data_IF_268745308739
#
_entry.id   IF_268745308739
#
_cell.length_a   1.000
_cell.length_b   1.000
_cell.length_c   1.000
_cell.angle_alpha   90.00
_cell.angle_beta   90.00
_cell.angle_gamma   90.00
#
_symmetry.space_group_name_H-M   'P 1'
#
loop_
_entity.id
_entity.type
_entity.pdbx_description
1 polymer ?
#
# COMPACT_ATOMS: atom_id res chain seq x y z
N UNK A 1 -5.36 -23.73 17.98
CA UNK A 1 -5.29 -22.57 17.57
C UNK A 1 -3.93 -23.51 16.48
N UNK A 2 -3.78 -23.07 15.31
CA UNK A 2 -2.72 -22.77 14.22
C UNK A 2 -1.80 -21.43 13.38
N UNK A 3 -0.71 -21.39 13.55
CA UNK A 3 -0.18 -20.33 13.57
C UNK A 3 -0.06 -20.02 11.87
N UNK A 4 -0.41 -19.02 11.26
CA UNK A 4 0.10 -18.79 10.22
C UNK A 4 1.35 -17.72 10.19
N UNK A 5 2.47 -19.00 9.88
CA UNK A 5 4.10 -18.28 10.18
C UNK A 5 4.21 -16.75 9.19
N UNK A 6 3.55 -16.47 7.77
CA UNK A 6 3.68 -15.26 7.26
C UNK A 6 3.37 -14.27 7.81
N UNK A 7 1.90 -13.99 8.57
CA UNK A 7 1.42 -13.13 9.40
C UNK A 7 0.88 -12.86 10.50
N UNK A 8 2.25 -13.71 11.41
CA UNK A 8 1.79 -14.21 13.00
C UNK A 8 0.34 -14.18 13.60
N UNK A 9 -0.53 -14.10 12.70
CA UNK A 9 -2.05 -14.53 12.73
C UNK A 9 -2.57 -15.62 13.23
N UNK A 10 -3.05 -15.88 14.30
CA UNK A 10 -3.53 -17.16 15.55
C UNK A 10 -5.05 -17.70 15.03
N UNK A 11 -4.92 -18.67 14.26
CA UNK A 11 -6.21 -18.70 13.87
C UNK A 11 -6.83 -20.10 14.76
N UNK A 12 -8.55 -20.26 14.71
CA UNK A 12 -8.66 -21.20 14.91
C UNK A 12 -8.78 -22.66 15.19
N UNK A 13 -8.47 -23.79 15.81
CA UNK A 13 -8.71 -25.38 15.29
C UNK A 13 -10.08 -25.51 14.80
N UNK A 14 -10.43 -26.72 14.58
CA UNK A 14 -11.35 -27.14 13.99
C UNK A 14 -12.46 -27.44 15.32
N UNK A 15 -11.81 -27.29 16.46
CA UNK A 15 -12.88 -28.00 17.81
C UNK A 15 -13.06 -26.75 18.32
N UNK A 16 -12.39 -25.66 18.15
CA UNK A 16 -12.47 -24.41 18.15
C UNK A 16 -13.48 -23.45 17.40
N UNK A 17 -13.10 -24.00 16.43
CA UNK A 17 -14.04 -23.44 15.03
C UNK A 17 -15.90 -24.39 15.34
N UNK A 18 -15.71 -25.16 15.98
CA UNK A 18 -17.38 -26.08 15.51
C UNK A 18 -18.08 -25.45 17.32
N UNK A 19 -16.81 -24.58 18.27
CA UNK A 19 -17.74 -24.31 19.25
C UNK A 19 -18.08 -22.92 19.07
N UNK A 20 -17.48 -22.20 18.28
CA UNK A 20 -17.98 -20.86 17.96
C UNK A 20 -19.29 -20.97 17.30
N UNK A 21 -19.38 -21.89 15.90
CA UNK A 21 -21.01 -22.05 15.39
C UNK A 21 -21.55 -22.67 16.05
N UNK A 22 -21.62 -23.56 17.31
CA UNK A 22 -22.46 -23.49 18.34
C UNK A 22 -22.71 -22.75 19.41
N UNK A 23 -22.18 -21.57 19.78
CA UNK A 23 -22.24 -20.04 20.35
C UNK A 23 -23.43 -19.11 19.60
N UNK A 24 -22.66 -19.57 18.20
CA UNK A 24 -23.70 -18.41 17.62
C UNK A 24 -25.25 -19.33 17.18
N UNK A 25 -25.60 -20.18 16.93
CA UNK A 25 -26.65 -20.95 16.43
C UNK A 25 -27.22 -21.01 17.82
N UNK A 26 -26.71 -20.59 18.76
CA UNK A 26 -27.58 -20.66 20.29
C UNK A 26 -28.05 -19.73 20.88
N UNK A 27 -27.57 -18.63 20.26
CA UNK A 27 -27.88 -17.17 20.37
C UNK A 27 -28.77 -16.43 19.43
N UNK A 28 -30.27 -15.84 19.27
CA UNK A 28 -31.14 -15.53 18.74
C UNK A 28 -30.87 -13.85 18.65
N UNK A 29 -30.23 -13.25 18.96
CA UNK A 29 -29.55 -12.29 18.68
C UNK A 29 -28.51 -12.15 17.77
N UNK A 30 -27.97 -13.15 17.60
CA UNK A 30 -26.74 -13.43 16.53
C UNK A 30 -26.89 -13.04 14.85
N UNK A 31 -26.94 -11.84 14.62
CA UNK A 31 -27.17 -11.55 13.05
C UNK A 31 -25.93 -12.48 12.39
N UNK A 32 -25.79 -13.50 11.69
CA UNK A 32 -25.26 -14.35 10.59
C UNK A 32 -25.05 -13.27 9.22
N UNK A 33 -23.61 -12.52 8.86
CA UNK A 33 -23.32 -12.29 7.21
C UNK A 33 -23.79 -12.87 6.69
N UNK A 34 -24.71 -13.54 6.10
CA UNK A 34 -25.04 -14.06 4.66
C UNK A 34 -23.95 -13.97 3.64
N UNK A 35 -23.58 -14.62 2.56
CA UNK A 35 -22.92 -14.29 1.24
C UNK A 35 -24.14 -13.42 0.36
N UNK A 36 -25.10 -13.02 0.29
CA UNK A 36 -26.33 -12.38 -0.30
C UNK A 36 -25.94 -11.05 0.44
N UNK A 37 -26.06 -10.97 1.61
CA UNK A 37 -26.08 -9.54 2.26
C UNK A 37 -24.81 -8.93 2.64
N UNK A 38 -23.51 -10.06 2.18
CA UNK A 38 -22.16 -9.55 1.89
C UNK A 38 -22.26 -8.85 0.64
N UNK A 39 -23.12 -9.47 -0.45
CA UNK A 39 -22.97 -8.90 -1.71
C UNK A 39 -23.17 -7.44 -1.88
N UNK A 40 -24.63 -7.42 -1.25
CA UNK A 40 -25.16 -6.18 -1.25
C UNK A 40 -24.54 -5.25 0.27
N UNK A 41 -23.16 -5.40 0.49
CA UNK A 41 -22.59 -4.66 1.53
C UNK A 41 -22.15 -3.70 0.20
N UNK A 42 -21.72 -2.69 0.08
CA UNK A 42 -20.83 -2.11 -0.06
C UNK A 42 -19.57 -2.05 0.09
N UNK A 43 -18.29 -2.20 -0.63
CA UNK A 43 -17.29 -2.65 -0.22
C UNK A 43 -16.65 -1.09 0.71
N UNK A 44 -16.35 -1.06 1.87
CA UNK A 44 -15.77 0.22 2.47
C UNK A 44 -14.32 1.04 2.38
N UNK A 45 -14.20 0.41 0.84
CA UNK A 45 -12.31 0.66 0.28
C UNK A 45 -12.64 0.97 -1.12
N UNK A 46 -12.68 2.43 -1.14
CA UNK A 46 -11.03 2.56 -1.79
C UNK A 46 -10.50 3.06 -0.62
N UNK A 47 -9.61 2.14 0.36
CA UNK A 47 -8.67 2.19 0.63
C UNK A 47 -7.39 2.71 0.09
N UNK A 48 -7.24 4.08 -0.22
CA UNK A 48 -5.78 4.77 -0.84
C UNK A 48 -5.75 6.36 -0.54
N UNK A 49 -4.92 6.78 -0.45
CA UNK A 49 -4.69 8.47 -1.07
C UNK A 49 -5.31 8.51 -2.72
N UNK A 50 -6.78 9.68 -2.60
CA UNK A 50 -7.06 10.08 -3.80
C UNK A 50 -5.98 10.24 -5.32
N UNK A 51 -6.59 9.49 -6.79
CA UNK A 51 -5.46 9.48 -7.52
C UNK A 51 -4.70 10.32 -7.86
N UNK A 52 -3.63 11.03 -7.72
CA UNK A 52 -3.30 12.45 -8.47
C UNK A 52 -3.51 12.39 -9.75
N UNK A 53 -3.80 13.48 -10.83
CA UNK A 53 -3.95 13.82 -11.88
C UNK A 53 -3.05 13.50 -12.72
N UNK A 54 -2.25 13.74 -11.64
CA UNK A 54 -0.42 13.80 -12.48
C UNK A 54 0.30 13.22 -12.19
N UNK A 55 0.24 11.62 -11.89
CA UNK A 55 1.61 11.08 -10.89
C UNK A 55 2.93 11.56 -11.63
N UNK A 56 4.05 11.37 -10.62
CA UNK A 56 5.24 11.38 -11.09
C UNK A 56 5.93 10.11 -11.72
N UNK A 57 6.44 10.46 -13.33
CA UNK A 57 6.73 9.07 -13.47
C UNK A 57 8.21 8.59 -13.50
N UNK A 58 8.34 7.34 -13.18
CA UNK A 58 9.69 6.73 -12.95
C UNK A 58 10.48 6.90 -14.11
N UNK A 59 11.71 7.50 -13.54
CA UNK A 59 12.85 7.65 -14.54
C UNK A 59 14.03 7.07 -14.83
N UNK A 60 13.99 6.40 -15.78
CA UNK A 60 15.44 5.21 -15.67
C UNK A 60 16.11 5.88 -16.58
N UNK A 61 17.52 5.99 -15.99
CA UNK A 61 19.06 6.51 -16.74
C UNK A 61 20.05 6.17 -16.05
N UNK A 62 21.51 5.88 -16.65
CA UNK A 62 22.35 5.94 -15.76
C UNK A 62 22.90 7.06 -16.02
N UNK A 63 23.77 7.18 -14.40
CA UNK A 63 24.27 8.50 -14.09
C UNK A 63 25.82 7.90 -13.73
N UNK A 64 27.00 8.72 -13.81
CA UNK A 64 27.98 8.45 -13.05
C UNK A 64 27.93 8.15 -11.47
N UNK A 65 28.83 6.75 -10.98
CA UNK A 65 28.58 6.80 -9.80
C UNK A 65 29.16 7.99 -8.83
N UNK A 66 29.99 8.30 -8.72
CA UNK A 66 30.54 9.87 -8.21
C UNK A 66 29.24 11.10 -7.92
N UNK A 67 29.00 11.49 -9.13
CA UNK A 67 27.45 11.98 -9.11
C UNK A 67 26.38 11.40 -7.90
N UNK A 68 26.30 10.25 -8.27
CA UNK A 68 25.22 9.29 -7.49
C UNK A 68 25.61 9.56 -6.27
N UNK A 69 26.69 9.59 -6.07
CA UNK A 69 26.96 9.21 -4.50
C UNK A 69 27.16 11.30 -3.71
N UNK A 70 27.56 12.16 -4.27
CA UNK A 70 27.39 13.39 -4.41
C UNK A 70 26.11 13.96 -3.76
N UNK A 71 24.91 13.32 -4.77
CA UNK A 71 24.00 13.32 -4.31
C UNK A 71 22.91 13.16 -3.15
N UNK A 72 23.14 11.33 -3.14
CA UNK A 72 22.69 10.76 -1.76
C UNK A 72 23.68 11.12 -0.52
N UNK A 73 24.57 11.56 -0.60
CA UNK A 73 25.37 12.33 0.46
C UNK A 73 24.86 13.58 1.07
N UNK A 74 23.47 14.47 0.69
CA UNK A 74 22.62 15.15 0.75
C UNK A 74 21.85 15.27 1.38
N UNK A 75 22.04 13.87 1.78
CA UNK A 75 20.80 13.55 2.94
C UNK A 75 19.41 12.82 2.42
N UNK A 76 18.42 12.84 3.33
CA UNK A 76 16.82 12.43 2.99
C UNK A 76 16.38 13.80 1.99
N UNK A 77 15.26 13.34 1.08
CA UNK A 77 14.67 14.20 0.33
C UNK A 77 15.80 14.58 -0.89
N UNK A 78 17.04 13.43 -0.84
CA UNK A 78 17.73 14.36 -2.42
C UNK A 78 17.34 13.84 -3.74
N UNK A 79 15.96 13.05 -3.63
CA UNK A 79 15.52 12.69 -4.95
C UNK A 79 14.40 13.92 -5.25
N UNK A 80 13.60 14.32 -4.34
CA UNK A 80 13.33 15.66 -4.31
C UNK A 80 13.77 16.91 -5.05
N UNK A 81 15.02 17.23 -4.45
CA UNK A 81 16.17 18.24 -5.08
C UNK A 81 16.47 18.01 -6.64
N UNK A 82 16.88 17.07 -6.56
CA UNK A 82 16.92 16.16 -8.01
C UNK A 82 16.31 16.59 -8.78
N UNK A 83 14.76 16.08 -8.49
CA UNK A 83 13.79 16.66 -9.25
C UNK A 83 13.25 18.28 -9.56
N UNK A 84 13.96 19.01 -8.59
CA UNK A 84 14.09 20.74 -8.42
C UNK A 84 14.71 21.34 -9.18
N UNK A 85 16.06 20.70 -9.52
CA UNK A 85 17.29 21.06 -10.36
C UNK A 85 16.74 20.54 -11.75
N UNK A 86 15.92 19.22 -12.06
CA UNK A 86 15.35 19.56 -13.65
C UNK A 86 14.58 20.46 -13.96
N UNK A 87 13.42 20.40 -13.25
CA UNK A 87 12.61 21.44 -13.55
C UNK A 87 13.14 22.48 -13.86
N UNK A 88 14.12 22.84 -13.02
CA UNK A 88 14.68 24.43 -13.37
C UNK A 88 15.58 24.34 -14.73
N UNK A 89 16.28 23.42 -15.13
CA UNK A 89 17.16 22.69 -16.21
C UNK A 89 16.08 22.98 -17.31
N UNK A 90 14.91 22.62 -17.15
CA UNK A 90 13.86 22.49 -18.33
C UNK A 90 13.40 24.07 -18.40
N UNK A 91 13.20 24.37 -17.27
CA UNK A 91 12.69 26.48 -17.59
C UNK A 91 13.57 26.69 -17.73
N UNK A 92 14.70 26.85 -17.92
CA UNK A 92 16.18 27.91 -18.52
C UNK A 92 16.84 26.94 -19.56
N UNK A 93 15.79 26.08 -20.16
CA UNK A 93 16.22 25.45 -21.71
C UNK A 93 17.50 24.73 -22.21
N UNK A 94 18.19 24.75 -20.99
CA UNK A 94 19.21 23.60 -20.61
C UNK A 94 19.57 22.16 -21.16
N UNK A 95 17.96 21.70 -21.31
CA UNK A 95 17.47 20.60 -21.72
C UNK A 95 16.88 20.48 -22.95
N UNK A 96 17.28 21.50 -23.69
CA UNK A 96 16.34 21.30 -25.59
C UNK A 96 17.55 21.06 -26.42
N UNK A 97 17.72 20.40 -26.94
CA UNK A 97 18.01 20.31 -28.13
C UNK A 97 18.14 21.64 -29.38
#
# INVERSE_FOLDING_TARGET
MKQSKKVGLIQPTAAEDAAIARGIEQDPDTMEITGDMLADMQPLVRRGRPPLEQPKMPMTMRVDADVLEAIKATGTGWQSRVNSVLREAVKKGKLAA
#
